data_IF_965035986803
#
_entry.id   IF_965035986803
#
_cell.length_a   1.000
_cell.length_b   1.000
_cell.length_c   1.000
_cell.angle_alpha   90.00
_cell.angle_beta   90.00
_cell.angle_gamma   90.00
#
_symmetry.space_group_name_H-M   'P 1'
#
loop_
_entity.id
_entity.type
_entity.pdbx_description
1 polymer ?
#
# COMPACT_ATOMS: atom_id res chain seq x y z
N UNK A 1 -31.60 18.21 2.97
CA UNK A 1 -30.44 17.25 4.56
C UNK A 1 -29.38 17.23 3.91
N UNK A 2 -28.46 17.54 4.66
CA UNK A 2 -27.23 17.53 4.16
C UNK A 2 -27.08 15.89 3.94
N UNK A 3 -26.10 15.28 3.05
CA UNK A 3 -25.79 14.15 2.43
C UNK A 3 -24.85 13.88 3.84
N UNK A 4 -24.87 12.98 4.72
CA UNK A 4 -24.20 11.76 5.48
C UNK A 4 -22.98 11.32 5.10
N UNK A 5 -21.99 11.78 5.16
CA UNK A 5 -20.75 10.77 4.12
C UNK A 5 -19.46 10.23 5.44
N UNK A 6 -20.43 9.92 6.43
CA UNK A 6 -19.67 8.98 8.22
C UNK A 6 -19.71 8.03 7.54
N UNK A 7 -21.06 6.97 7.16
CA UNK A 7 -20.90 5.40 6.77
C UNK A 7 -19.96 5.77 5.11
N UNK A 8 -20.00 6.47 3.97
CA UNK A 8 -18.94 6.49 3.48
C UNK A 8 -17.40 6.22 3.79
N UNK A 9 -16.95 6.65 4.75
CA UNK A 9 -15.80 6.99 5.17
C UNK A 9 -15.50 5.28 6.06
N UNK A 10 -16.69 5.07 6.72
CA UNK A 10 -16.26 3.98 7.43
C UNK A 10 -16.11 2.85 6.35
N UNK A 11 -17.13 2.65 5.38
CA UNK A 11 -17.15 1.54 4.31
C UNK A 11 -15.50 1.84 3.31
N UNK A 12 -14.72 3.12 3.42
CA UNK A 12 -13.73 3.35 2.99
C UNK A 12 -12.68 2.84 3.73
N UNK A 13 -12.58 2.96 4.74
CA UNK A 13 -11.88 2.85 6.37
C UNK A 13 -11.61 1.19 5.61
N UNK A 14 -12.73 0.33 6.11
CA UNK A 14 -13.10 -1.39 6.19
C UNK A 14 -12.21 -1.53 4.64
N UNK A 15 -12.71 -0.51 3.56
CA UNK A 15 -11.86 -1.33 1.77
C UNK A 15 -10.30 -1.59 2.30
N UNK A 16 -9.76 -0.59 2.88
CA UNK A 16 -7.99 -0.32 3.03
C UNK A 16 -7.81 -1.46 4.53
N UNK A 17 -8.99 -1.81 5.39
CA UNK A 17 -8.15 -3.18 6.21
C UNK A 17 -8.53 -4.19 5.12
N UNK A 18 -9.45 -4.61 4.09
CA UNK A 18 -9.79 -5.80 3.42
C UNK A 18 -8.65 -5.56 2.30
N UNK A 19 -7.71 -4.89 2.00
CA UNK A 19 -6.46 -4.49 1.64
C UNK A 19 -5.57 -5.32 1.92
N UNK A 20 -5.84 -4.84 3.33
CA UNK A 20 -4.30 -5.41 4.42
C UNK A 20 -4.32 -6.85 4.54
N UNK A 21 -5.83 -6.86 4.64
CA UNK A 21 -5.99 -8.42 4.49
C UNK A 21 -5.60 -9.43 3.33
N UNK A 22 -6.28 -8.96 2.24
CA UNK A 22 -5.26 -9.51 1.53
C UNK A 22 -4.04 -9.19 0.80
N UNK A 23 -3.09 -8.54 1.34
CA UNK A 23 -1.90 -8.40 0.89
C UNK A 23 -1.05 -8.95 2.23
N UNK A 24 -1.58 -9.35 3.39
CA UNK A 24 -0.65 -10.00 4.45
C UNK A 24 -1.13 -11.15 5.05
N UNK A 25 -1.99 -11.54 4.46
CA UNK A 25 -2.53 -12.91 5.34
C UNK A 25 -1.95 -13.85 4.70
N UNK A 26 -1.69 -14.27 3.34
CA UNK A 26 -1.24 -15.32 2.56
C UNK A 26 0.47 -15.50 3.13
N UNK A 27 1.16 -14.08 3.10
CA UNK A 27 2.77 -14.55 3.68
C UNK A 27 2.64 -14.73 4.74
N UNK A 28 1.77 -14.65 5.63
CA UNK A 28 1.88 -15.72 7.03
C UNK A 28 2.07 -17.29 6.72
N UNK A 29 1.43 -17.22 5.90
CA UNK A 29 1.13 -19.00 5.78
C UNK A 29 2.09 -19.50 4.56
N UNK A 30 3.23 -18.84 4.47
CA UNK A 30 4.18 -19.46 2.97
C UNK A 30 4.87 -20.79 3.89
N UNK A 31 5.56 -20.82 4.49
CA UNK A 31 5.80 -21.96 5.15
C UNK A 31 4.60 -22.78 6.06
N UNK A 32 3.28 -22.65 6.29
CA UNK A 32 2.60 -24.04 5.98
C UNK A 32 2.59 -24.62 4.70
N UNK A 33 2.37 -23.11 3.66
CA UNK A 33 1.88 -24.07 2.14
C UNK A 33 2.92 -25.14 2.18
N UNK A 34 4.40 -24.46 2.40
CA UNK A 34 5.53 -25.63 1.83
C UNK A 34 5.25 -26.69 2.65
N UNK A 35 4.82 -26.72 4.07
CA UNK A 35 5.07 -27.98 4.64
C UNK A 35 4.04 -28.67 4.20
N UNK A 36 3.13 -28.14 4.42
CA UNK A 36 1.49 -29.19 4.39
C UNK A 36 1.15 -29.61 2.95
N UNK A 37 1.51 -28.98 1.80
CA UNK A 37 1.29 -29.10 0.46
C UNK A 37 2.70 -29.47 -0.63
N UNK A 38 4.17 -29.72 0.32
CA UNK A 38 5.19 -29.66 -0.59
C UNK A 38 5.63 -28.78 -1.39
N UNK A 39 4.70 -27.48 -1.14
CA UNK A 39 5.04 -26.18 -2.68
C UNK A 39 6.64 -26.02 -2.57
N UNK A 40 7.81 -26.37 -3.32
CA UNK A 40 8.79 -25.21 -3.30
C UNK A 40 8.83 -23.87 -2.87
N UNK A 41 10.00 -23.33 -2.58
CA UNK A 41 10.06 -22.01 -2.57
C UNK A 41 9.77 -21.08 -3.34
N UNK A 42 10.42 -21.42 -4.36
CA UNK A 42 10.40 -20.52 -5.74
C UNK A 42 9.20 -20.64 -5.96
N UNK A 43 8.41 -21.68 -5.63
CA UNK A 43 6.69 -21.01 -6.53
C UNK A 43 6.02 -20.77 -5.42
N UNK A 44 6.00 -20.49 -4.38
CA UNK A 44 5.77 -19.77 -2.89
C UNK A 44 6.04 -18.50 -3.45
N UNK A 45 6.91 -17.76 -3.35
CA UNK A 45 7.48 -16.64 -4.22
C UNK A 45 6.88 -15.76 -4.60
N UNK A 46 6.22 -16.73 -6.00
CA UNK A 46 5.32 -16.43 -7.19
C UNK A 46 3.88 -16.13 -6.66
N UNK A 47 3.46 -16.21 -5.34
CA UNK A 47 2.00 -15.95 -4.57
C UNK A 47 2.38 -14.65 -4.78
N UNK A 48 3.08 -13.77 -4.39
CA UNK A 48 3.20 -12.12 -3.98
C UNK A 48 3.48 -11.56 -5.36
N UNK A 49 4.25 -12.26 -6.14
CA UNK A 49 4.56 -11.52 -7.75
C UNK A 49 3.06 -11.44 -8.34
N UNK A 50 2.65 -12.66 -8.35
CA UNK A 50 0.87 -12.59 -8.57
C UNK A 50 0.08 -11.84 -8.61
N UNK A 51 0.25 -11.88 -6.78
CA UNK A 51 -0.81 -10.79 -6.26
C UNK A 51 -0.35 -9.22 -6.90
N UNK A 52 0.65 -8.70 -7.11
CA UNK A 52 1.01 -7.38 -7.56
C UNK A 52 0.81 -7.34 -8.87
N UNK A 53 1.22 -8.19 -9.77
CA UNK A 53 1.00 -7.83 -11.17
C UNK A 53 -0.29 -7.88 -11.73
N UNK A 54 -1.71 -8.76 -10.92
CA UNK A 54 -2.96 -8.78 -10.47
C UNK A 54 -3.44 -7.27 -10.59
N UNK A 55 -2.90 -6.64 -9.22
CA UNK A 55 -3.44 -5.57 -8.81
C UNK A 55 -3.05 -4.56 -10.12
N UNK A 56 -1.65 -4.80 -10.56
CA UNK A 56 -1.01 -3.65 -12.03
C UNK A 56 -2.00 -3.88 -13.08
N UNK A 57 -2.81 -5.05 -13.29
CA UNK A 57 -3.48 -5.02 -14.14
C UNK A 57 -4.93 -4.56 -14.32
N UNK A 58 -5.60 -4.53 -12.55
CA UNK A 58 -6.54 -4.05 -12.05
C UNK A 58 -6.94 -2.21 -12.13
N UNK A 59 -5.47 -1.98 -11.60
CA UNK A 59 -4.85 -0.37 -12.29
C UNK A 59 -5.31 -0.16 -13.39
N UNK A 60 -4.27 -0.65 -14.18
CA UNK A 60 -4.74 -0.50 -15.73
C UNK A 60 -6.48 -0.61 -16.24
N UNK A 61 -7.09 -1.02 -15.67
CA UNK A 61 -8.58 -1.87 -16.26
C UNK A 61 -9.12 -0.33 -15.59
N UNK A 62 -8.64 -0.60 -13.97
CA UNK A 62 -9.70 0.98 -13.63
C UNK A 62 -9.94 2.07 -14.25
N UNK A 63 -8.41 2.22 -14.73
CA UNK A 63 -8.51 3.97 -15.46
C UNK A 63 -9.18 3.70 -17.18
N UNK A 64 -10.10 2.94 -17.50
CA UNK A 64 -10.19 2.95 -18.72
C UNK A 64 -11.99 2.95 -18.48
N UNK A 65 -12.20 1.56 -17.40
CA UNK A 65 -13.64 0.89 -17.25
C UNK A 65 -14.26 1.01 -16.08
N UNK A 66 -13.87 2.07 -15.05
CA UNK A 66 -14.35 2.11 -14.00
C UNK A 66 -15.43 3.13 -13.69
N UNK A 67 -15.67 4.12 -14.62
CA UNK A 67 -15.96 5.38 -14.64
C UNK A 67 -17.56 4.91 -15.29
N UNK A 68 -17.73 3.89 -16.47
CA UNK A 68 -17.98 3.41 -17.16
C UNK A 68 -19.45 2.61 -16.60
N UNK A 69 -18.28 2.21 -15.75
CA UNK A 69 -18.91 0.66 -15.08
C UNK A 69 -20.09 1.28 -13.87
N UNK A 70 -19.63 2.27 -13.23
CA UNK A 70 -20.22 3.13 -11.98
C UNK A 70 -18.92 2.61 -10.87
N UNK A 71 -18.76 3.75 -10.04
CA UNK A 71 -17.95 3.73 -8.72
C UNK A 71 -18.49 2.57 -7.82
N UNK A 72 -20.14 2.68 -7.45
CA UNK A 72 -20.74 2.12 -6.69
C UNK A 72 -20.92 -0.14 -6.91
N UNK A 73 -20.61 -0.58 -8.01
CA UNK A 73 -20.69 -1.71 -8.65
C UNK A 73 -19.41 -1.74 -8.70
N UNK A 74 -18.37 -1.25 -8.81
CA UNK A 74 -16.51 -1.45 -8.57
C UNK A 74 -16.27 -1.40 -7.57
N UNK A 75 -16.78 -1.02 -6.43
CA UNK A 75 -16.37 -1.08 -5.04
C UNK A 75 -17.18 -2.04 -4.25
N UNK A 76 -18.14 -2.71 -4.73
CA UNK A 76 -19.32 -3.26 -4.13
C UNK A 76 -18.17 -5.04 -4.57
N UNK A 77 -17.54 -4.87 -5.80
CA UNK A 77 -17.02 -5.75 -6.73
C UNK A 77 -16.14 -5.94 -5.68
N UNK A 78 -15.36 -5.09 -5.63
CA UNK A 78 -13.92 -5.18 -4.90
C UNK A 78 -14.18 -6.06 -3.78
N UNK A 79 -15.37 -5.73 -3.05
CA UNK A 79 -15.43 -6.73 -1.59
C UNK A 79 -15.67 -8.03 -2.28
N UNK A 80 -16.37 -8.06 -2.65
CA UNK A 80 -17.14 -9.34 -3.28
C UNK A 80 -15.96 -10.62 -3.64
N UNK A 81 -14.91 -9.50 -4.54
CA UNK A 81 -13.58 -10.75 -5.09
C UNK A 81 -12.46 -11.07 -4.09
N UNK A 82 -12.83 -10.05 -3.07
CA UNK A 82 -11.94 -10.10 -1.54
C UNK A 82 -12.37 -11.04 -0.92
N UNK A 83 -13.55 -11.18 -0.81
CA UNK A 83 -14.18 -12.29 -0.06
C UNK A 83 -14.30 -13.43 -0.75
N UNK A 84 -14.41 -13.92 -1.71
CA UNK A 84 -14.41 -14.93 -2.45
C UNK A 84 -12.95 -15.36 -2.57
N UNK A 85 -12.30 -14.64 -2.93
CA UNK A 85 -10.58 -14.99 -2.97
C UNK A 85 -9.98 -15.51 -1.44
N UNK A 86 -10.70 -15.29 -0.62
CA UNK A 86 -10.03 -15.19 0.93
C UNK A 86 -10.69 -17.06 1.05
N UNK A 87 -12.16 -17.12 0.94
CA UNK A 87 -12.73 -18.46 0.84
C UNK A 87 -11.89 -19.24 -0.04
N UNK A 88 -12.00 -19.10 -0.98
CA UNK A 88 -11.38 -19.93 -1.96
C UNK A 88 -10.07 -20.19 -1.83
N UNK A 89 -9.05 -19.60 -1.29
CA UNK A 89 -7.70 -19.58 -0.48
C UNK A 89 -8.03 -20.78 0.75
N UNK A 90 -8.90 -21.13 1.56
CA UNK A 90 -9.55 -22.15 2.49
C UNK A 90 -9.73 -23.39 2.09
N UNK A 91 -10.02 -23.39 0.64
CA UNK A 91 -10.76 -24.54 0.25
C UNK A 91 -9.97 -25.08 -1.42
N UNK A 92 -9.74 -23.95 -2.19
CA UNK A 92 -9.12 -24.19 -3.58
C UNK A 92 -8.17 -25.29 -3.53
N UNK A 93 -7.29 -25.19 -2.58
CA UNK A 93 -5.51 -25.79 -2.50
C UNK A 93 -5.93 -27.66 -2.44
N UNK A 94 -7.10 -27.59 -1.86
CA UNK A 94 -7.88 -29.14 -1.57
C UNK A 94 -8.68 -29.97 -2.46
N UNK A 95 -9.30 -28.56 -2.80
CA UNK A 95 -10.38 -29.12 -3.99
C UNK A 95 -9.95 -29.75 -5.35
N UNK A 96 -8.99 -28.71 -5.85
CA UNK A 96 -8.20 -28.81 -7.14
C UNK A 96 -6.44 -30.39 -6.92
N UNK A 97 -6.28 -30.58 -8.37
CA UNK A 97 -5.21 -31.87 -7.85
C UNK A 97 -4.30 -31.75 -7.52
N UNK A 98 -4.09 -30.00 -8.20
CA UNK A 98 -2.61 -29.33 -7.63
C UNK A 98 -3.00 -27.96 -6.39
N UNK A 99 -2.48 -28.23 -5.48
CA UNK A 99 -2.47 -27.23 -3.96
C UNK A 99 -1.96 -25.85 -4.90
N UNK A 100 -1.18 -25.89 -5.40
CA UNK A 100 -0.48 -24.59 -5.94
C UNK A 100 -1.35 -24.04 -6.97
N UNK A 101 -2.28 -24.51 -7.75
CA UNK A 101 -3.14 -23.71 -8.61
C UNK A 101 -4.02 -23.58 -7.61
N UNK A 102 -4.80 -23.87 -7.01
CA UNK A 102 -5.54 -23.71 -5.67
C UNK A 102 -5.41 -22.27 -4.84
N UNK A 103 -4.00 -22.18 -4.92
CA UNK A 103 -3.76 -20.91 -4.01
C UNK A 103 -3.18 -19.74 -5.01
N UNK A 104 -2.92 -20.34 -6.35
CA UNK A 104 -2.88 -18.96 -7.19
C UNK A 104 -4.15 -18.26 -7.52
N UNK A 105 -5.21 -19.35 -7.85
CA UNK A 105 -6.96 -18.95 -8.39
C UNK A 105 -7.21 -17.52 -7.74
N UNK A 106 -7.11 -18.30 -6.13
CA UNK A 106 -7.54 -17.43 -5.08
C UNK A 106 -6.92 -15.84 -4.75
N UNK A 107 -5.57 -15.93 -5.05
CA UNK A 107 -4.55 -15.27 -4.64
C UNK A 107 -5.08 -14.02 -6.24
N UNK A 108 -5.33 -14.57 -7.40
CA UNK A 108 -6.00 -13.68 -8.71
C UNK A 108 -6.99 -13.06 -7.86
N UNK A 109 -7.49 -14.10 -7.18
CA UNK A 109 -9.53 -13.60 -6.98
C UNK A 109 -9.34 -12.36 -6.24
N UNK A 110 -8.58 -12.74 -4.74
CA UNK A 110 -8.20 -11.64 -3.65
C UNK A 110 -7.78 -9.77 -4.49
N UNK A 111 -6.72 -10.70 -5.24
CA UNK A 111 -5.71 -9.56 -5.67
C UNK A 111 -6.30 -8.46 -6.22
N UNK A 112 -7.88 -9.02 -7.52
CA UNK A 112 -8.81 -8.29 -8.21
C UNK A 112 -9.64 -7.79 -7.39
N UNK A 113 -10.01 -7.85 -6.26
CA UNK A 113 -10.70 -7.30 -5.02
C UNK A 113 -9.26 -5.87 -4.36
N UNK A 114 -8.57 -6.41 -4.26
CA UNK A 114 -7.38 -5.29 -4.11
C UNK A 114 -6.80 -4.39 -4.21
N UNK A 115 -6.60 -4.66 -5.72
CA UNK A 115 -6.19 -3.56 -6.97
C UNK A 115 -7.69 -2.60 -7.18
N UNK A 116 -9.23 -3.32 -6.78
CA UNK A 116 -10.24 -2.36 -7.03
C UNK A 116 -10.16 -1.32 -5.92
N UNK A 117 -9.77 -2.03 -5.14
CA UNK A 117 -10.31 -0.64 -3.44
C UNK A 117 -8.82 -0.05 -3.19
N UNK A 118 -8.12 -0.37 -4.10
CA UNK A 118 -6.57 0.60 -4.22
C UNK A 118 -7.37 1.64 -4.96
N UNK A 119 -7.48 1.83 -5.88
CA UNK A 119 -7.44 2.57 -6.99
C UNK A 119 -9.09 3.32 -6.71
N UNK A 120 -10.29 3.12 -6.53
CA UNK A 120 -11.72 3.36 -6.16
C UNK A 120 -11.84 4.48 -4.72
N UNK A 121 -11.03 3.82 -4.09
CA UNK A 121 -11.63 4.44 -2.57
C UNK A 121 -10.75 5.48 -2.20
N UNK A 122 -9.90 5.82 -2.65
CA UNK A 122 -9.17 7.21 -2.81
C UNK A 122 -9.87 8.49 -2.97
N UNK A 123 -10.39 8.42 -4.44
CA UNK A 123 -11.34 8.86 -5.17
C UNK A 123 -12.68 9.11 -4.38
N UNK A 124 -13.11 8.32 -3.95
CA UNK A 124 -14.60 8.48 -3.65
C UNK A 124 -13.98 9.31 -1.89
N UNK A 125 -13.09 9.45 -0.98
CA UNK A 125 -12.99 9.97 -0.17
C UNK A 125 -12.66 11.38 -0.89
N UNK A 126 -11.67 11.57 -1.79
CA UNK A 126 -11.33 12.78 -2.53
C UNK A 126 -12.95 13.87 -2.72
N UNK A 127 -13.83 13.32 -3.05
CA UNK A 127 -14.97 13.89 -3.50
C UNK A 127 -15.63 14.26 -2.77
N UNK A 128 -15.85 13.49 -1.50
CA UNK A 128 -16.24 13.80 0.04
C UNK A 128 -16.32 15.26 0.11
N UNK A 129 -17.21 16.18 0.51
CA UNK A 129 -17.16 17.56 1.25
C UNK A 129 -16.72 17.98 1.90
N UNK A 130 -15.57 17.43 2.21
CA UNK A 130 -14.29 17.96 3.67
C UNK A 130 -13.80 18.86 3.18
N UNK A 131 -13.81 19.61 4.24
CA UNK A 131 -12.66 21.12 4.56
C UNK A 131 -10.68 20.63 4.03
N UNK A 132 -10.57 19.49 5.03
CA UNK A 132 -9.18 19.19 4.85
C UNK A 132 -9.30 17.75 4.13
N UNK A 133 -9.17 17.79 2.95
CA UNK A 133 -8.88 16.88 1.91
C UNK A 133 -7.72 16.04 2.20
N UNK A 134 -6.72 16.43 2.16
CA UNK A 134 -5.32 15.62 2.85
C UNK A 134 -5.24 15.25 3.83
N UNK A 135 -5.82 15.39 4.97
CA UNK A 135 -6.08 15.29 6.15
C UNK A 135 -6.76 13.95 5.99
N UNK A 136 -8.09 13.98 5.70
CA UNK A 136 -8.56 12.70 5.58
C UNK A 136 -8.35 11.68 4.24
N UNK A 137 -7.58 11.82 3.91
CA UNK A 137 -6.81 10.98 2.62
C UNK A 137 -5.70 10.31 3.62
N UNK A 138 -4.82 11.04 4.46
CA UNK A 138 -3.68 10.42 4.95
C UNK A 138 -4.55 9.73 6.12
N UNK A 139 -5.47 9.61 6.67
CA UNK A 139 -6.92 9.23 7.98
C UNK A 139 -6.91 7.64 7.36
N UNK A 140 -7.81 8.03 6.02
CA UNK A 140 -8.00 6.87 5.29
C UNK A 140 -6.33 5.55 4.90
N UNK A 141 -5.16 6.28 4.27
CA UNK A 141 -4.25 5.61 4.39
C UNK A 141 -3.94 4.58 5.43
N UNK A 142 -4.13 5.16 6.65
CA UNK A 142 -3.57 4.49 7.89
C UNK A 142 -4.20 3.55 8.62
N UNK A 143 -5.67 3.62 7.75
CA UNK A 143 -6.76 2.22 8.25
C UNK A 143 -5.64 1.04 7.52
N UNK A 144 -4.38 1.37 6.23
CA UNK A 144 -4.40 -0.04 5.75
C UNK A 144 -2.97 -0.15 6.44
N UNK A 145 -2.29 0.79 7.05
CA UNK A 145 -1.44 0.51 7.76
C UNK A 145 -1.89 -0.76 9.62
N UNK A 146 -2.82 -0.02 10.22
CA UNK A 146 -3.23 -0.61 11.05
C UNK A 146 -3.77 -1.76 10.95
N UNK A 147 -4.61 -1.96 9.45
CA UNK A 147 -5.34 -3.42 9.01
C UNK A 147 -3.92 -4.64 9.14
N UNK A 148 -2.32 -3.98 8.20
CA UNK A 148 -1.41 -4.73 8.28
C UNK A 148 -0.70 -5.23 9.62
N UNK A 149 -0.69 -3.89 10.42
CA UNK A 149 -0.68 -4.38 11.95
C UNK A 149 -1.37 -5.70 12.68
N UNK A 150 -2.97 -5.30 12.59
CA UNK A 150 -3.53 -6.12 13.27
C UNK A 150 -4.06 -7.17 12.56
N UNK A 151 -4.13 -8.03 11.24
CA UNK A 151 -3.76 -8.87 10.46
C UNK A 151 -2.73 -9.92 10.95
N UNK A 152 -1.70 -9.39 11.04
CA UNK A 152 -0.35 -9.88 11.84
C UNK A 152 -0.28 -10.33 13.31
N UNK A 153 -1.27 -9.30 14.11
CA UNK A 153 -1.02 -9.71 15.74
C UNK A 153 -2.24 -10.79 15.39
N UNK A 154 -3.27 -10.38 15.03
CA UNK A 154 -4.64 -10.88 15.44
C UNK A 154 -4.04 -12.53 14.57
N UNK A 155 -3.93 -12.73 13.86
CA UNK A 155 -3.18 -13.81 12.97
C UNK A 155 -2.29 -14.84 13.99
N UNK A 156 -1.40 -14.09 14.84
CA UNK A 156 -0.32 -14.84 15.28
C UNK A 156 -0.89 -15.21 16.42
N UNK A 157 -1.68 -14.55 17.35
CA UNK A 157 -2.29 -14.76 18.33
C UNK A 157 -3.62 -16.09 18.03
N UNK A 158 -4.42 -16.28 16.80
CA UNK A 158 -5.01 -17.05 16.41
C UNK A 158 -4.31 -18.64 16.35
N UNK A 159 -3.27 -18.38 15.70
CA UNK A 159 -2.24 -19.91 15.80
C UNK A 159 -2.07 -19.80 16.87
N UNK A 160 -1.63 -19.22 17.99
CA UNK A 160 -1.04 -19.30 19.10
C UNK A 160 -2.02 -19.96 19.97
N UNK A 161 -3.38 -19.39 19.59
CA UNK A 161 -4.04 -20.08 20.70
C UNK A 161 -4.42 -21.31 20.14
N UNK A 162 -4.91 -21.66 18.81
CA UNK A 162 -5.88 -22.19 17.93
C UNK A 162 -5.13 -23.54 16.99
N UNK A 163 -3.53 -22.91 16.95
CA UNK A 163 -2.88 -24.24 16.27
C UNK A 163 -2.89 -23.50 14.70
N UNK A 164 -1.70 -24.03 13.89
CA UNK A 164 -1.48 -23.48 12.64
C UNK A 164 -2.45 -23.81 11.88
N UNK A 165 -2.97 -25.25 11.98
CA UNK A 165 -3.60 -26.02 11.12
C UNK A 165 -5.03 -25.86 10.85
N UNK A 166 -5.14 -24.52 11.49
CA UNK A 166 -6.45 -23.97 11.89
C UNK A 166 -6.31 -22.73 10.93
N UNK A 167 -5.25 -22.34 9.87
CA UNK A 167 -5.72 -20.99 9.04
C UNK A 167 -6.77 -21.16 8.12
N UNK A 168 -7.44 -22.39 7.71
CA UNK A 168 -8.40 -21.95 6.78
C UNK A 168 -9.66 -21.72 7.52
N UNK A 169 -9.88 -21.92 8.46
CA UNK A 169 -10.98 -20.75 9.40
C UNK A 169 -10.62 -19.38 9.43
N UNK A 170 -9.36 -19.48 10.06
CA UNK A 170 -9.01 -17.98 10.18
C UNK A 170 -9.19 -17.18 8.91
N UNK A 171 -8.49 -17.80 7.44
CA UNK A 171 -9.43 -17.57 6.13
C UNK A 171 -10.98 -16.76 5.94
N UNK A 172 -11.53 -17.85 6.22
CA UNK A 172 -12.93 -17.73 6.39
C UNK A 172 -13.59 -15.76 7.23
N UNK A 173 -12.99 -16.43 8.65
CA UNK A 173 -13.00 -15.38 9.73
C UNK A 173 -12.75 -13.88 8.74
N UNK A 174 -11.07 -13.32 8.37
CA UNK A 174 -10.98 -12.46 7.46
C UNK A 174 -12.05 -12.04 6.50
N UNK A 175 -12.66 -13.28 5.94
CA UNK A 175 -13.76 -12.62 4.82
C UNK A 175 -14.68 -11.83 5.45
N UNK A 176 -14.88 -12.74 6.51
CA UNK A 176 -16.36 -11.74 6.92
C UNK A 176 -16.33 -9.90 6.87
N UNK A 177 -14.94 -9.84 6.97
CA UNK A 177 -14.51 -8.15 7.04
C UNK A 177 -15.36 -8.02 5.25
N UNK A 178 -14.64 -8.02 4.40
CA UNK A 178 -15.50 -7.75 2.75
C UNK A 178 -16.45 -8.04 2.74
N UNK A 179 -17.33 -9.01 2.86
CA UNK A 179 -18.61 -9.76 3.49
C UNK A 179 -19.76 -8.39 4.01
N UNK A 180 -19.66 -7.79 5.29
CA UNK A 180 -19.51 -6.91 6.12
C UNK A 180 -19.70 -5.40 5.12
N UNK A 181 -18.69 -5.09 4.27
CA UNK A 181 -18.07 -4.00 3.67
C UNK A 181 -19.35 -3.96 2.42
N UNK A 182 -19.87 -5.05 1.49
CA UNK A 182 -20.19 -5.39 0.87
C UNK A 182 -21.74 -4.46 0.97
N UNK A 183 -22.50 -4.56 2.55
CA UNK A 183 -23.65 -4.06 2.75
C UNK A 183 -23.50 -3.20 2.79
N UNK A 184 -22.21 -2.25 3.61
CA UNK A 184 -22.30 -0.58 3.43
C UNK A 184 -22.05 -0.26 2.46
N UNK A 185 -21.11 -0.44 1.46
CA UNK A 185 -20.75 -0.05 0.10
C UNK A 185 -22.49 0.07 -0.85
N UNK A 186 -23.18 -1.18 -0.45
CA UNK A 186 -24.70 -0.93 -1.03
C UNK A 186 -25.63 0.11 -0.92
N UNK A 187 -25.55 0.57 0.84
CA UNK A 187 -26.17 1.55 1.36
C UNK A 187 -25.44 2.99 1.58
N UNK A 188 -23.92 3.09 1.52
CA UNK A 188 -23.37 4.35 2.03
C UNK A 188 -23.97 5.49 1.16
N UNK A 189 -24.06 6.67 0.60
CA UNK A 189 -23.83 7.38 -0.51
C UNK A 189 -22.22 7.33 -0.75
N UNK A 190 -22.00 7.68 -2.16
CA UNK A 190 -20.97 7.84 -3.03
C UNK A 190 -20.81 8.82 -3.20
N UNK A 191 -19.98 9.46 -3.28
CA UNK A 191 -19.49 10.72 -3.88
C UNK A 191 -18.44 10.28 -5.13
N UNK A 192 -18.68 10.92 -6.47
CA UNK A 192 -17.96 11.04 -7.53
C UNK A 192 -17.00 12.44 -7.59
N UNK A 193 -15.66 12.04 -8.17
CA UNK A 193 -14.54 13.31 -8.36
C UNK A 193 -15.23 14.25 -9.53
N UNK A 194 -16.00 13.50 -9.89
CA UNK A 194 -15.87 14.32 -11.89
C UNK A 194 -17.37 13.56 -11.49
N UNK A 195 -18.40 14.46 -12.48
CA UNK A 195 -19.61 14.02 -13.01
C UNK A 195 -19.65 12.70 -14.08
N UNK A 196 -20.32 11.57 -14.14
CA UNK A 196 -20.30 10.81 -15.33
C UNK A 196 -19.91 11.18 -16.61
N UNK A 197 -18.61 10.91 -17.14
CA UNK A 197 -18.22 11.13 -18.27
C UNK A 197 -17.09 12.67 -18.81
N UNK A 198 -17.15 13.20 -17.02
CA UNK A 198 -16.23 14.27 -18.03
C UNK A 198 -15.13 14.65 -16.95
N UNK A 199 -14.72 13.01 -16.46
CA UNK A 199 -12.98 13.10 -16.11
C UNK A 199 -12.56 12.87 -17.24
N UNK A 200 -10.97 13.62 -17.27
CA UNK A 200 -9.49 13.58 -18.09
C UNK A 200 -9.64 12.12 -18.66
N UNK A 201 -9.80 11.99 -20.31
CA UNK A 201 -8.76 10.54 -20.78
C UNK A 201 -7.68 10.77 -20.24
N UNK A 202 -7.17 9.33 -20.65
CA UNK A 202 -5.89 9.32 -20.43
C UNK A 202 -4.98 9.37 -21.48
N UNK A 203 -5.27 9.71 -22.52
CA UNK A 203 -4.53 10.83 -23.65
C UNK A 203 -4.04 12.30 -22.58
N UNK A 204 -5.05 12.66 -22.32
CA UNK A 204 -5.49 14.36 -22.02
C UNK A 204 -4.54 14.60 -20.93
N UNK A 205 -4.27 13.33 -19.68
CA UNK A 205 -3.50 13.60 -18.57
C UNK A 205 -1.75 13.45 -19.01
N UNK A 206 -1.71 12.82 -20.04
CA UNK A 206 -0.03 12.34 -20.39
C UNK A 206 0.32 13.75 -21.18
N UNK A 207 -0.52 14.29 -21.50
CA UNK A 207 -0.09 15.70 -21.63
C UNK A 207 0.06 16.98 -20.83
N UNK A 208 -0.55 16.19 -19.76
CA UNK A 208 -0.13 17.55 -18.54
C UNK A 208 1.38 17.41 -17.75
N UNK A 209 2.48 18.08 -17.92
CA UNK A 209 3.74 18.13 -17.15
C UNK A 209 3.37 17.80 -15.97
N UNK A 210 2.77 18.17 -14.91
CA UNK A 210 2.65 17.83 -13.82
C UNK A 210 2.04 16.56 -13.33
N UNK A 211 1.34 16.09 -14.30
CA UNK A 211 1.24 14.59 -14.32
C UNK A 211 2.11 13.73 -14.27
N UNK A 212 3.05 14.18 -15.07
CA UNK A 212 4.24 13.33 -15.25
C UNK A 212 5.09 13.65 -13.56
N UNK A 213 5.30 14.73 -13.54
CA UNK A 213 5.77 15.11 -11.62
C UNK A 213 5.14 14.00 -10.86
N UNK A 214 3.84 14.06 -11.09
CA UNK A 214 2.74 13.34 -10.10
C UNK A 214 3.55 11.68 -10.18
N UNK A 215 3.41 11.39 -11.39
CA UNK A 215 3.90 9.90 -11.27
C UNK A 215 5.35 9.47 -10.87
N UNK A 216 6.30 10.70 -11.29
CA UNK A 216 7.53 10.42 -10.34
C UNK A 216 7.69 10.45 -9.12
N UNK A 217 6.94 11.51 -8.71
CA UNK A 217 6.80 11.71 -6.51
C UNK A 217 5.82 10.27 -6.33
N UNK A 218 5.64 9.37 -7.15
CA UNK A 218 4.34 8.30 -7.03
C UNK A 218 5.38 7.25 -6.61
N UNK A 219 6.07 7.05 -8.05
CA UNK A 219 7.29 5.81 -7.93
C UNK A 219 8.13 5.79 -6.94
N UNK A 220 8.78 7.35 -6.37
CA UNK A 220 9.59 7.53 -5.69
C UNK A 220 8.80 7.00 -4.37
N UNK A 221 7.64 7.48 -3.89
CA UNK A 221 6.90 7.29 -2.61
C UNK A 221 7.09 5.90 -2.62
N UNK A 222 6.50 5.04 -3.16
CA UNK A 222 6.58 3.20 -3.54
C UNK A 222 8.10 2.64 -2.95
N UNK A 223 9.01 3.10 -4.11
CA UNK A 223 9.99 2.39 -4.03
C UNK A 223 10.41 2.92 -2.54
N UNK A 224 10.49 4.59 -1.86
CA UNK A 224 11.15 5.12 -0.82
C UNK A 224 10.18 3.52 0.35
N UNK A 225 9.14 3.78 0.12
CA UNK A 225 8.54 2.67 1.31
C UNK A 225 8.54 1.24 1.27
N UNK A 226 8.82 0.64 0.01
CA UNK A 226 8.59 -0.82 -0.11
C UNK A 226 10.06 -1.30 -0.33
N UNK A 227 10.98 -0.59 -0.60
CA UNK A 227 12.58 -0.95 -0.44
C UNK A 227 12.66 -1.10 1.13
N UNK A 228 12.30 -0.38 2.31
CA UNK A 228 12.98 -0.23 3.40
C UNK A 228 11.91 -1.82 4.02
N UNK A 229 10.40 -1.57 4.12
CA UNK A 229 9.68 -2.42 4.34
C UNK A 229 9.96 -3.97 4.11
N UNK A 230 10.18 -4.08 2.95
CA UNK A 230 10.98 -5.88 2.12
C UNK A 230 12.06 -5.96 2.43
N UNK A 231 12.77 -5.40 2.90
CA UNK A 231 13.99 -6.00 3.40
C UNK A 231 14.32 -5.62 5.17
N UNK A 232 13.70 -4.98 5.38
CA UNK A 232 13.68 -4.59 6.80
C UNK A 232 14.41 -5.82 7.85
N UNK A 233 13.91 -6.98 7.03
CA UNK A 233 13.84 -8.35 8.16
C UNK A 233 15.52 -9.01 7.48
N UNK A 234 15.39 -8.76 6.81
CA UNK A 234 16.87 -9.58 5.80
C UNK A 234 17.91 -8.23 6.73
N UNK A 235 17.93 -7.25 6.55
CA UNK A 235 18.59 -6.40 6.77
C UNK A 235 18.92 -6.58 8.40
N UNK A 236 17.69 -6.67 9.14
CA UNK A 236 18.63 -6.43 10.74
C UNK A 236 18.97 -7.60 11.30
N UNK A 237 18.71 -9.04 10.34
CA UNK A 237 19.43 -10.36 10.40
C UNK A 237 20.79 -10.51 9.50
N UNK A 238 20.86 -10.16 8.42
CA UNK A 238 22.44 -9.75 8.12
C UNK A 238 22.72 -8.71 8.29
N UNK A 239 22.26 -7.66 8.42
CA UNK A 239 23.91 -7.06 8.73
C UNK A 239 23.73 -6.03 10.32
N UNK A 240 22.41 -6.17 11.07
CA UNK A 240 22.60 -6.21 12.75
C UNK A 240 22.75 -6.95 13.66
N UNK A 241 22.74 -8.62 12.41
CA UNK A 241 22.97 -9.82 13.28
C UNK A 241 22.20 -10.18 14.33
N UNK A 242 20.73 -9.58 14.31
CA UNK A 242 19.61 -9.72 15.30
C UNK A 242 19.09 -11.49 15.16
N UNK A 243 18.55 -11.95 15.35
CA UNK A 243 17.80 -12.99 15.53
C UNK A 243 16.23 -12.50 14.24
N UNK A 244 16.05 -13.63 13.84
CA UNK A 244 14.54 -13.62 12.48
C UNK A 244 13.49 -13.35 13.59
N UNK A 245 13.31 -14.08 14.61
CA UNK A 245 11.71 -13.56 15.19
C UNK A 245 12.17 -12.24 15.64
N UNK A 246 13.04 -11.56 15.51
CA UNK A 246 13.49 -9.86 16.45
C UNK A 246 13.12 -9.27 15.39
N UNK A 247 14.15 -9.65 14.08
CA UNK A 247 14.00 -8.81 12.93
C UNK A 247 12.85 -8.15 12.47
N UNK A 248 11.97 -9.59 12.19
CA UNK A 248 10.88 -9.75 11.48
C UNK A 248 9.74 -8.89 12.33
N UNK A 249 9.68 -8.81 13.78
CA UNK A 249 9.08 -7.85 14.86
C UNK A 249 8.98 -6.66 14.89
N UNK A 250 10.81 -6.18 15.06
CA UNK A 250 11.18 -4.75 15.21
C UNK A 250 11.50 -4.22 13.74
N UNK A 251 11.78 -4.78 12.18
CA UNK A 251 11.63 -4.65 11.23
C UNK A 251 10.53 -4.29 10.61
N UNK A 252 9.89 -4.74 9.96
CA UNK A 252 8.57 -4.56 8.97
C UNK A 252 6.91 -4.33 10.48
N UNK A 253 7.24 -5.08 11.42
CA UNK A 253 5.76 -4.73 11.93
C UNK A 253 6.22 -3.14 12.71
N UNK A 254 7.24 -3.13 12.94
CA UNK A 254 7.68 -1.40 13.80
C UNK A 254 7.57 -0.08 12.75
N UNK A 255 8.03 -0.68 11.87
CA UNK A 255 8.09 0.44 10.77
C UNK A 255 6.56 0.66 10.05
N UNK A 256 5.65 -0.75 9.96
CA UNK A 256 4.02 0.11 9.52
C UNK A 256 3.68 0.57 10.64
N UNK A 257 3.69 0.25 12.33
CA UNK A 257 2.99 1.04 13.58
C UNK A 257 3.67 2.35 12.99
N UNK A 258 5.30 2.23 13.19
CA UNK A 258 5.36 4.26 13.11
C UNK A 258 4.54 4.84 11.38
N UNK A 259 4.62 4.07 10.64
CA UNK A 259 3.89 4.48 9.24
C UNK A 259 2.59 4.77 9.72
N UNK A 260 1.56 3.92 10.36
CA UNK A 260 0.70 4.16 10.92
C UNK A 260 -0.22 5.28 11.38
N UNK A 261 1.18 5.88 12.55
CA UNK A 261 1.21 7.02 13.35
C UNK A 261 1.01 8.02 12.40
N UNK A 262 2.37 8.18 11.41
CA UNK A 262 2.52 9.45 10.68
C UNK A 262 1.23 9.36 9.96
N UNK A 263 0.85 8.92 9.50
CA UNK A 263 -0.65 8.85 8.67
C UNK A 263 -1.71 9.17 10.06
N UNK A 264 -1.86 8.58 10.52
CA UNK A 264 -3.13 9.29 11.48
C UNK A 264 -2.61 10.89 12.12
N UNK A 265 -1.25 10.47 12.59
CA UNK A 265 -1.25 12.19 13.14
C UNK A 265 -1.29 13.87 12.18
N UNK A 266 -0.96 12.98 10.61
CA UNK A 266 -1.20 14.21 9.54
C UNK A 266 -2.66 14.13 9.77
N UNK A 267 -3.23 12.73 9.50
CA UNK A 267 -4.86 13.19 9.23
C UNK A 267 -5.77 13.65 10.86
N UNK A 268 -5.24 13.88 11.63
CA UNK A 268 -5.32 14.55 12.76
C UNK A 268 -5.31 16.13 13.15
N UNK A 269 -4.21 16.40 12.25
CA UNK A 269 -3.67 17.26 12.68
C UNK A 269 -3.13 18.33 11.55
N UNK A 270 -3.36 17.72 10.19
CA UNK A 270 -2.92 18.00 9.05
C UNK A 270 -3.27 19.37 8.71
N UNK A 271 -4.47 20.04 9.09
CA UNK A 271 -5.25 20.94 9.15
C UNK A 271 -4.48 22.32 9.68
N UNK A 272 -3.75 21.85 10.25
CA UNK A 272 -2.47 23.12 11.03
C UNK A 272 -1.15 23.04 10.03
N UNK A 273 -0.85 22.01 9.34
CA UNK A 273 0.26 21.65 8.69
C UNK A 273 0.00 22.18 6.99
N UNK A 274 1.21 22.38 6.20
CA UNK A 274 1.42 22.81 5.31
C UNK A 274 1.91 21.28 4.72
N UNK A 275 1.19 20.75 3.58
CA UNK A 275 1.62 19.43 3.37
C UNK A 275 2.59 19.40 2.40
N UNK A 276 2.98 20.21 1.65
CA UNK A 276 4.42 20.44 0.90
C UNK A 276 5.15 20.59 1.70
N UNK A 277 5.77 21.56 3.05
CA UNK A 277 6.70 21.66 4.08
C UNK A 277 6.63 20.09 4.67
N UNK A 278 5.46 19.53 5.34
CA UNK A 278 5.66 18.03 5.88
C UNK A 278 6.42 16.99 4.80
N UNK A 279 5.79 17.16 3.46
CA UNK A 279 6.19 16.29 2.69
C UNK A 279 7.85 16.33 2.07
N UNK A 280 7.97 17.46 2.29
CA UNK A 280 10.11 17.79 2.05
C UNK A 280 10.28 17.39 3.42
N UNK A 281 9.85 17.56 4.86
CA UNK A 281 10.17 17.49 5.83
C UNK A 281 10.66 15.99 5.86
N UNK A 282 9.32 14.83 5.13
CA UNK A 282 9.48 13.51 5.50
C UNK A 282 10.34 13.07 4.30
N UNK A 283 10.75 13.58 3.13
CA UNK A 283 11.31 12.80 2.63
C UNK A 283 12.65 13.19 2.61
N UNK A 284 13.05 14.48 3.54
CA UNK A 284 14.73 14.35 4.05
C UNK A 284 14.82 13.94 5.40
N UNK A 285 13.86 13.24 6.59
CA UNK A 285 14.06 12.55 7.46
C UNK A 285 13.81 11.15 6.55
N UNK A 286 13.12 10.87 5.51
CA UNK A 286 13.29 9.50 4.81
C UNK A 286 14.80 8.76 4.99
N UNK A 287 15.58 10.28 4.28
CA UNK A 287 17.22 10.40 3.20
C UNK A 287 18.19 10.37 4.46
N UNK A 288 17.99 10.91 5.83
CA UNK A 288 18.38 10.52 7.01
C UNK A 288 18.14 9.15 7.69
N UNK A 289 16.88 8.17 7.11
CA UNK A 289 16.46 7.02 7.89
C UNK A 289 17.58 6.19 6.93
N UNK A 290 17.55 6.25 5.90
CA UNK A 290 18.32 5.05 4.77
C UNK A 290 19.70 5.43 5.13
N UNK A 291 20.57 6.97 5.02
CA UNK A 291 21.36 6.92 5.11
C UNK A 291 22.64 6.09 6.96
N UNK A 292 21.24 6.34 7.71
CA UNK A 292 21.52 6.12 9.27
C UNK A 292 21.59 4.29 8.95
N UNK A 293 20.25 3.62 8.37
CA UNK A 293 20.39 2.18 9.09
C UNK A 293 22.05 1.79 7.55
N UNK A 294 21.94 2.28 6.54
CA UNK A 294 23.04 2.02 5.86
C UNK A 294 24.56 1.89 6.65
N UNK A 295 24.98 3.56 7.23
CA UNK A 295 25.76 3.68 7.08
C UNK A 295 26.64 3.13 9.04
N UNK A 296 25.44 3.10 9.82
CA UNK A 296 25.25 2.57 11.00
C UNK A 296 26.27 1.58 11.44
N UNK A 297 27.52 1.71 11.85
CA UNK A 297 27.80 0.30 12.50
C UNK A 297 27.34 0.03 14.13
N UNK A 298 26.16 0.49 14.51
CA UNK A 298 26.12 0.50 16.00
C UNK A 298 24.37 -0.37 15.11
N UNK A 299 24.06 -1.89 15.81
CA UNK A 299 23.21 -2.38 14.93
C UNK A 299 21.31 -1.16 15.49
N UNK A 300 21.70 -1.20 16.69
CA UNK A 300 20.28 -0.11 17.38
C UNK A 300 20.07 0.65 16.73
N UNK A 301 21.05 1.57 16.19
CA UNK A 301 21.09 2.55 15.43
C UNK A 301 20.27 2.60 14.23
N UNK A 302 20.66 1.50 13.08
CA UNK A 302 20.23 0.88 11.98
C UNK A 302 18.89 0.46 12.32
N UNK A 303 18.41 -0.24 13.06
CA UNK A 303 16.88 -0.45 13.16
C UNK A 303 16.12 0.59 13.49
N UNK A 304 16.90 1.59 14.62
CA UNK A 304 16.02 3.13 14.45
C UNK A 304 15.62 3.40 12.89
N UNK A 305 16.98 3.64 12.92
CA UNK A 305 16.74 4.36 11.48
C UNK A 305 15.46 3.19 10.23
N UNK A 306 15.57 2.00 10.24
CA UNK A 306 14.19 1.38 9.70
C UNK A 306 12.86 1.65 10.66
N UNK A 307 13.03 1.85 11.42
CA UNK A 307 11.63 1.91 12.40
C UNK A 307 11.37 3.70 12.17
N UNK A 308 12.32 4.52 12.14
CA UNK A 308 11.87 5.64 11.81
C UNK A 308 11.45 5.83 9.94
N UNK A 309 12.06 5.05 9.15
CA UNK A 309 11.82 5.23 8.04
C UNK A 309 10.01 4.80 7.63
N UNK A 310 9.55 4.21 8.75
CA UNK A 310 8.16 4.11 8.54
C UNK A 310 7.56 5.84 8.57
N UNK A 311 7.88 6.02 9.64
CA UNK A 311 7.11 7.09 9.88
C UNK A 311 7.56 7.79 8.64
N UNK A 312 8.55 8.49 8.32
CA UNK A 312 8.79 9.35 7.26
C UNK A 312 7.94 9.03 5.71
N UNK A 313 7.62 7.83 5.39
CA UNK A 313 7.29 7.32 4.59
C UNK A 313 6.04 7.92 4.37
N UNK A 314 4.97 7.74 6.02
CA UNK A 314 3.92 8.05 5.86
C UNK A 314 3.14 8.38 5.04
N UNK A 315 3.59 9.74 4.86
CA UNK A 315 2.38 10.97 3.96
C UNK A 315 3.17 11.19 2.84
N UNK A 316 3.89 10.27 1.92
CA UNK A 316 4.37 10.47 0.90
C UNK A 316 3.65 9.90 -0.14
N UNK A 317 2.74 8.94 -0.37
CA UNK A 317 1.83 8.03 -0.84
C UNK A 317 0.68 9.15 -1.18
N UNK A 318 -0.05 9.02 0.15
CA UNK A 318 -1.30 10.03 0.26
C UNK A 318 -1.17 11.38 -0.19
N UNK A 319 0.18 12.16 0.20
CA UNK A 319 0.23 13.60 0.38
C UNK A 319 0.48 13.66 -1.25
N UNK A 320 1.07 12.63 -2.14
CA UNK A 320 1.26 12.84 -3.64
C UNK A 320 -0.15 12.95 -4.62
N UNK A 321 -0.83 11.99 -4.26
CA UNK A 321 -2.42 11.84 -4.78
C UNK A 321 -2.89 12.96 -4.00
N UNK A 322 -2.93 13.53 -2.72
CA UNK A 322 -3.57 15.34 -2.60
C UNK A 322 -2.89 16.05 -3.11
N UNK A 323 -1.52 16.03 -3.59
CA UNK A 323 -1.00 17.60 -4.63
C UNK A 323 -1.38 17.13 -6.09
N UNK A 324 -1.44 16.12 -6.64
CA UNK A 324 -2.23 15.95 -7.98
C UNK A 324 -3.47 16.38 -8.01
N UNK A 325 -4.43 15.48 -7.29
CA UNK A 325 -6.23 16.13 -7.03
C UNK A 325 -5.78 17.52 -6.97
N UNK A 326 -5.46 17.98 -6.03
CA UNK A 326 -5.55 19.71 -5.75
C UNK A 326 -5.03 20.25 -6.97
N UNK A 327 -4.52 19.62 -7.52
CA UNK A 327 -3.86 20.46 -9.05
C UNK A 327 -4.57 20.48 -10.43
N UNK A 328 -5.26 18.96 -10.50
CA UNK A 328 -5.61 18.65 -11.54
C UNK A 328 -7.03 17.63 -10.64
N UNK A 329 -8.01 18.63 -10.92
CA UNK A 329 -9.37 18.64 -10.40
C UNK A 329 -10.17 17.62 -11.39
N UNK A 330 -10.25 17.68 -12.51
CA UNK A 330 -10.83 16.90 -13.32
C UNK A 330 -9.81 15.63 -13.30
N UNK A 331 -9.02 14.88 -12.78
CA UNK A 331 -8.30 14.36 -13.24
C UNK A 331 -8.83 12.71 -13.28
N UNK A 332 -10.05 12.63 -12.59
CA UNK A 332 -10.69 11.50 -12.84
C UNK A 332 -10.65 10.14 -11.93
N UNK A 333 -10.92 8.94 -12.29
CA UNK A 333 -10.58 7.62 -12.03
C UNK A 333 -9.41 7.50 -12.64
N UNK A 334 -9.25 7.95 -13.93
CA UNK A 334 -7.96 7.29 -14.98
C UNK A 334 -6.82 7.99 -13.96
N UNK A 335 -6.87 9.09 -13.28
CA UNK A 335 -5.60 9.90 -13.13
C UNK A 335 -5.31 8.98 -11.11
N UNK A 336 -6.23 8.35 -10.56
CA UNK A 336 -5.93 7.67 -9.31
C UNK A 336 -5.45 6.50 -9.51
N UNK A 337 -5.96 6.02 -11.03
CA UNK A 337 -5.31 4.79 -11.39
C UNK A 337 -4.22 4.64 -12.11
N UNK A 338 -3.75 5.50 -12.46
CA UNK A 338 -1.82 5.71 -12.85
C UNK A 338 -1.43 5.91 -11.57
N UNK A 339 -1.87 7.05 -10.92
CA UNK A 339 -0.91 6.89 -9.77
C UNK A 339 -0.85 6.24 -9.08
N UNK A 340 -1.49 5.13 -8.59
CA UNK A 340 -1.69 3.56 -8.06
C UNK A 340 -0.61 3.17 -8.66
N UNK A 341 -0.91 2.94 -10.32
CA UNK A 341 0.10 2.02 -10.91
C UNK A 341 1.31 2.27 -10.35
N UNK A 342 1.88 3.67 -10.57
CA UNK A 342 2.71 4.46 -10.70
C UNK A 342 4.18 4.31 -9.15
N UNK A 343 2.84 4.06 -7.96
CA UNK A 343 3.35 3.73 -7.08
C UNK A 343 3.44 2.10 -6.86
N UNK A 344 2.86 1.21 -6.85
CA UNK A 344 3.25 -0.03 -7.28
C UNK A 344 4.35 -0.60 -8.19
N UNK A 345 4.52 0.17 -9.03
CA UNK A 345 6.02 0.29 -10.13
C UNK A 345 7.08 0.92 -9.07
N UNK A 346 6.81 1.62 -8.42
CA UNK A 346 8.00 2.45 -7.92
C UNK A 346 8.19 0.93 -6.35
N UNK A 347 6.74 0.77 -5.99
CA UNK A 347 7.33 -0.77 -4.92
C UNK A 347 7.80 -1.65 -5.54
N UNK A 348 7.44 -2.14 -7.15
CA UNK A 348 8.24 -3.60 -7.62
C UNK A 348 10.05 -3.70 -7.93
N UNK A 349 10.02 -1.71 -8.54
CA UNK A 349 11.74 -1.57 -8.85
C UNK A 349 12.35 -1.59 -7.39
N UNK A 350 11.88 -0.56 -6.58
CA UNK A 350 12.67 -0.24 -6.08
C UNK A 350 13.73 -1.20 -4.53
N UNK A 351 12.72 -2.86 -4.29
CA UNK A 351 13.12 -3.70 -3.93
C UNK A 351 13.98 -4.19 -4.73
N UNK A 352 14.13 -4.35 -5.81
CA UNK A 352 14.67 -4.91 -6.81
C UNK A 352 16.10 -4.14 -7.27
N UNK A 353 15.81 -3.25 -7.43
CA UNK A 353 17.29 -2.24 -7.18
C UNK A 353 18.33 -2.49 -6.21
N UNK A 354 17.97 -2.24 -4.54
CA UNK A 354 18.29 -2.83 -3.42
C UNK A 354 18.90 -4.26 -3.63
N UNK A 355 18.29 -5.31 -4.10
CA UNK A 355 18.34 -6.40 -3.78
C UNK A 355 19.84 -7.00 -4.89
N UNK A 356 19.94 -6.17 -5.92
CA UNK A 356 20.70 -6.20 -6.77
C UNK A 356 21.70 -5.36 -6.92
N UNK A 357 21.51 -4.66 -5.87
CA UNK A 357 23.21 -4.00 -5.47
C UNK A 357 23.77 -4.86 -4.14
N UNK A 358 23.11 -5.09 -3.52
CA UNK A 358 23.32 -5.97 -2.36
C UNK A 358 24.16 -7.39 -3.23
N UNK A 359 23.35 -7.75 -4.34
CA UNK A 359 24.24 -9.11 -5.09
C UNK A 359 25.50 -8.59 -5.17
N UNK A 360 25.52 -7.75 -5.94
CA UNK A 360 26.45 -6.97 -6.93
C UNK A 360 27.69 -6.33 -5.83
N UNK A 361 27.61 -6.19 -4.60
CA UNK A 361 28.49 -5.59 -4.08
C UNK A 361 28.97 -6.67 -2.93
N UNK A 362 28.85 -8.22 -3.37
CA UNK A 362 29.07 -9.56 -2.36
C UNK A 362 28.76 -9.59 -1.47
N UNK A 363 26.89 -9.48 -1.26
CA UNK A 363 26.00 -9.65 -0.48
C UNK A 363 25.81 -8.74 0.78
N UNK A 364 26.58 -7.40 0.70
CA UNK A 364 26.48 -6.25 1.53
C UNK A 364 25.23 -5.75 1.41
N UNK A 365 24.39 -6.08 2.58
CA UNK A 365 23.15 -5.33 2.64
C UNK A 365 23.24 -4.13 2.59
N UNK A 366 24.02 -3.38 3.54
CA UNK A 366 24.33 -1.88 3.74
C UNK A 366 24.43 -1.09 2.59
N UNK A 367 25.56 -1.73 1.23
CA UNK A 367 25.18 -1.13 0.22
C UNK A 367 23.77 -1.23 -0.47
N UNK A 368 22.95 -2.29 -0.93
CA UNK A 368 21.83 -2.52 -1.08
C UNK A 368 20.79 -1.05 -0.65
N UNK A 369 20.96 -1.02 1.15
CA UNK A 369 20.44 -0.02 1.45
C UNK A 369 20.52 1.41 1.20
N UNK A 370 22.05 1.69 0.99
CA UNK A 370 22.64 2.55 0.47
C UNK A 370 21.67 3.59 -0.84
N UNK A 371 22.11 2.71 -1.40
CA UNK A 371 21.43 2.95 -3.03
C UNK A 371 19.79 3.02 -2.94
N UNK A 372 19.35 2.81 -2.07
CA UNK A 372 17.69 3.38 -1.27
C UNK A 372 17.64 4.98 -1.18
N UNK A 373 18.81 5.67 -1.13
CA UNK A 373 18.77 6.85 -0.63
C UNK A 373 17.97 7.82 -2.12
N UNK A 374 18.42 6.65 -2.73
CA UNK A 374 17.93 7.94 -4.74
C UNK A 374 16.63 8.34 -4.65
N UNK A 375 16.26 7.09 -4.29
CA UNK A 375 13.99 7.39 -4.08
C UNK A 375 13.83 8.68 -3.34
N UNK A 376 14.08 8.37 -2.15
CA UNK A 376 13.70 10.01 -1.20
C UNK A 376 14.29 11.32 -1.39
N UNK A 377 15.86 11.27 -2.50
CA UNK A 377 16.49 12.09 -2.77
C UNK A 377 15.70 12.66 -3.96
N UNK A 378 15.55 12.08 -4.77
CA UNK A 378 14.95 11.95 -6.09
C UNK A 378 13.17 13.11 -6.03
N UNK A 379 12.87 12.26 -4.79
CA UNK A 379 11.17 12.77 -4.57
C UNK A 379 11.54 14.13 -3.42
N UNK A 380 12.50 13.91 -3.19
CA UNK A 380 12.28 16.13 -2.43
C UNK A 380 13.12 16.98 -3.00
N UNK A 381 13.87 16.47 -4.06
CA UNK A 381 14.32 17.79 -4.98
C UNK A 381 13.38 17.72 -6.00
N UNK A 382 12.10 16.79 -6.44
CA UNK A 382 11.04 17.40 -7.18
C UNK A 382 9.99 17.88 -6.54
N UNK A 383 9.71 17.69 -4.95
CA UNK A 383 8.99 18.25 -4.38
C UNK A 383 9.27 20.71 -4.10
N UNK A 384 10.86 20.20 -4.49
CA UNK A 384 11.51 21.45 -3.88
C UNK A 384 11.31 22.27 -5.08
N UNK A 385 11.34 21.50 -6.50
CA UNK A 385 11.08 22.18 -7.73
C UNK A 385 9.44 22.69 -7.93
N UNK A 386 9.00 21.93 -7.39
CA UNK A 386 7.23 22.27 -7.42
C UNK A 386 6.76 23.35 -6.31
N UNK A 387 7.46 23.09 -5.41
CA UNK A 387 7.45 24.43 -4.39
C UNK A 387 7.87 25.73 -4.46
N UNK A 388 8.84 26.03 -5.51
CA UNK A 388 9.76 26.97 -6.27
C UNK A 388 8.48 27.43 -7.51
N UNK A 389 8.48 26.90 -8.03
CA UNK A 389 7.14 27.41 -8.85
C UNK A 389 6.01 27.93 -8.63
N UNK A 390 5.53 27.00 -7.73
CA UNK A 390 4.48 27.79 -6.44
C UNK A 390 4.15 29.33 -6.10
N UNK A 391 5.68 29.48 -5.72
CA UNK A 391 5.61 30.67 -4.66
C UNK A 391 6.16 31.91 -6.19
N UNK A 392 6.63 31.25 -7.40
CA UNK A 392 6.82 32.13 -8.32
C UNK A 392 5.60 32.84 -9.22
N UNK A 393 4.17 31.76 -8.54
CA UNK A 393 3.47 32.50 -9.35
C UNK A 393 2.10 32.98 -8.31
N UNK A 394 2.55 33.05 -7.25
CA UNK A 394 1.81 33.85 -6.20
C UNK A 394 2.68 35.35 -5.88
#
# INVERSE_FOLDING_TARGET
MAVNYRKTLISCYLGFITQAIAANFAPLLFLTFHNGFGIPFGKIALISSVFFVTQLIIDVLCARFADKIGYRKCVIGSQVFSALGLIGLAFLPELLSDPFSGIIISTVIYAMGSGLTEVLVSPIVEACPFEHKEAAMSLLHSFYCWGSVGVILISTLFFTAFGIENWKWLSCIWAIIPLVNVYNFSVCPIAHPVEDGEGMRIRDLLRVPLFWLAILLMVCAGASELSMAQWASAFAESALGLTKSVGDIAGPCMFAVTMGISRTLYGKYGEKLDLMKFMISSALLCLICYITASLSGIPVIGLLGCIMCGFSVGIMWPGSISICSGKIPTGGTAMFALLAMAGDLGGALGPAIVGNITQRAGDDMQKGMLAGCAFPLILMISLLLLNRARRRNN
#
